data_IF_179121094006
#
_entry.id   IF_179121094006
#
_cell.length_a   1.000
_cell.length_b   1.000
_cell.length_c   1.000
_cell.angle_alpha   90.00
_cell.angle_beta   90.00
_cell.angle_gamma   90.00
#
_symmetry.space_group_name_H-M   'P 1'
#
loop_
_entity.id
_entity.type
_entity.pdbx_description
1 polymer ?
#
# COMPACT_ATOMS: atom_id res chain seq x y z
N UNK A 1 22.77 3.85 10.27
CA UNK A 1 21.64 3.77 9.47
C UNK A 1 20.40 3.33 9.96
N UNK A 2 18.99 3.88 10.19
CA UNK A 2 17.53 3.64 11.18
C UNK A 2 16.78 2.32 10.01
N UNK A 3 16.51 1.60 11.21
CA UNK A 3 16.29 0.67 10.55
C UNK A 3 14.88 1.00 9.59
N UNK A 4 14.35 1.78 9.48
CA UNK A 4 13.17 2.60 8.56
C UNK A 4 14.21 2.86 7.36
N UNK A 5 15.44 3.45 6.77
CA UNK A 5 15.92 3.21 5.73
C UNK A 5 16.27 2.01 5.36
N UNK A 6 16.59 1.04 6.43
CA UNK A 6 16.93 -0.38 5.65
C UNK A 6 15.49 -0.93 4.88
N UNK A 7 14.13 -0.53 5.64
CA UNK A 7 13.13 -1.12 5.12
C UNK A 7 13.07 -0.86 4.11
N UNK A 8 12.92 0.60 3.92
CA UNK A 8 12.04 1.53 2.59
C UNK A 8 13.79 1.00 1.53
N UNK A 9 14.59 0.27 1.69
CA UNK A 9 15.82 0.29 0.85
C UNK A 9 15.26 -1.14 0.47
N UNK A 10 15.29 -1.61 1.44
CA UNK A 10 14.93 -3.31 0.78
C UNK A 10 13.32 -2.96 -0.01
N UNK A 11 12.73 -2.47 0.48
CA UNK A 11 11.12 -2.63 0.14
C UNK A 11 11.41 -1.86 -1.66
N UNK A 12 12.20 -0.72 -2.08
CA UNK A 12 12.70 -0.58 -3.23
C UNK A 12 13.20 -1.31 -4.07
N UNK A 13 14.28 -2.05 -3.51
CA UNK A 13 14.72 -3.09 -4.08
C UNK A 13 14.13 -4.43 -4.37
N UNK A 14 13.70 -4.96 -3.60
CA UNK A 14 12.31 -5.74 -4.26
C UNK A 14 11.25 -5.34 -4.92
N UNK A 15 10.81 -4.29 -5.06
CA UNK A 15 9.90 -3.68 -6.31
C UNK A 15 10.52 -4.06 -7.49
N UNK A 16 11.69 -3.18 -7.61
CA UNK A 16 12.43 -2.98 -8.77
C UNK A 16 13.23 -4.48 -9.36
N UNK A 17 13.98 -5.13 -8.52
CA UNK A 17 13.86 -7.15 -8.69
C UNK A 17 12.55 -7.62 -9.43
N UNK A 18 11.59 -7.25 -8.69
CA UNK A 18 10.55 -7.99 -9.12
C UNK A 18 9.65 -7.57 -10.27
N UNK A 19 9.75 -5.96 -10.66
CA UNK A 19 9.29 -5.43 -12.12
C UNK A 19 10.70 -6.04 -13.34
N UNK A 20 11.83 -6.30 -12.60
CA UNK A 20 12.88 -6.75 -13.84
C UNK A 20 12.71 -8.38 -14.16
N UNK A 21 12.33 -9.07 -12.91
CA UNK A 21 11.71 -10.26 -12.88
C UNK A 21 10.78 -10.66 -14.14
N UNK A 22 9.16 -9.99 -13.65
CA UNK A 22 8.55 -9.91 -14.07
C UNK A 22 8.79 -9.15 -15.81
N UNK A 23 9.40 -8.40 -16.20
CA UNK A 23 9.59 -7.93 -17.48
C UNK A 23 10.44 -9.42 -18.47
N UNK A 24 11.57 -10.19 -17.71
CA UNK A 24 12.14 -10.62 -18.03
C UNK A 24 11.13 -12.24 -18.42
N UNK A 25 10.48 -12.69 -17.50
CA UNK A 25 9.37 -13.63 -18.00
C UNK A 25 8.07 -12.99 -18.94
N UNK A 26 7.52 -11.90 -19.23
CA UNK A 26 6.56 -11.80 -19.94
C UNK A 26 7.29 -10.61 -20.90
N UNK A 27 8.20 -10.62 -21.50
CA UNK A 27 9.16 -9.54 -22.70
C UNK A 27 7.73 -9.19 -23.72
N UNK A 28 6.63 -8.24 -23.67
CA UNK A 28 6.23 -8.05 -24.57
C UNK A 28 7.31 -6.63 -25.60
N UNK A 29 6.98 -6.34 -26.81
CA UNK A 29 7.67 -5.70 -27.34
C UNK A 29 7.30 -4.37 -27.29
N UNK A 30 8.78 -3.18 -27.03
CA UNK A 30 8.43 -2.14 -26.61
C UNK A 30 7.21 -1.30 -27.16
N UNK A 31 6.68 -0.94 -28.44
CA UNK A 31 5.76 -0.50 -28.64
C UNK A 31 4.32 -1.19 -28.10
N UNK A 32 4.13 -2.68 -28.04
CA UNK A 32 2.69 -2.97 -27.39
C UNK A 32 2.66 -2.79 -26.23
N UNK A 33 4.48 -2.92 -25.45
CA UNK A 33 4.55 -2.54 -24.17
C UNK A 33 3.70 -1.16 -23.65
N UNK A 34 4.24 0.10 -24.29
CA UNK A 34 3.90 1.54 -23.99
C UNK A 34 2.60 1.55 -24.36
N UNK A 35 1.81 0.88 -25.35
CA UNK A 35 0.21 0.81 -25.69
C UNK A 35 -0.64 0.31 -24.60
N UNK A 36 0.15 -0.79 -23.73
CA UNK A 36 -0.50 -1.74 -22.76
C UNK A 36 -0.94 -0.87 -21.77
N UNK A 37 0.73 -0.41 -20.97
CA UNK A 37 0.74 0.59 -19.98
C UNK A 37 0.09 1.69 -20.28
N UNK A 38 -0.40 2.25 -21.48
CA UNK A 38 -1.08 3.14 -21.17
C UNK A 38 -2.49 3.55 -20.74
N UNK A 39 -3.05 2.35 -21.74
CA UNK A 39 -4.44 1.25 -21.42
C UNK A 39 -5.17 0.97 -20.23
N UNK A 40 -3.82 0.07 -19.81
CA UNK A 40 -3.76 -0.40 -18.24
C UNK A 40 -3.46 0.48 -17.12
N UNK A 41 -2.59 1.12 -17.38
CA UNK A 41 -2.42 2.39 -16.15
C UNK A 41 -3.80 3.74 -15.89
N UNK A 42 -4.53 3.74 -16.89
CA UNK A 42 -5.29 4.70 -17.17
C UNK A 42 -6.82 3.89 -16.56
N UNK A 43 -7.17 2.39 -16.67
CA UNK A 43 -7.89 2.37 -15.82
C UNK A 43 -7.72 1.59 -14.66
N UNK A 44 -6.52 1.12 -14.84
CA UNK A 44 -5.57 1.20 -13.51
C UNK A 44 -6.06 2.15 -12.27
N UNK A 45 -5.62 3.50 -12.48
CA UNK A 45 -5.11 4.76 -12.43
C UNK A 45 -7.16 5.11 -11.49
N UNK A 46 -7.59 4.68 -12.64
CA UNK A 46 -9.05 5.21 -11.59
C UNK A 46 -9.17 3.89 -10.45
N UNK A 47 -9.57 2.64 -10.89
CA UNK A 47 -9.63 1.72 -9.58
C UNK A 47 -8.86 1.78 -8.67
N UNK A 48 -7.49 2.08 -8.60
CA UNK A 48 -6.52 1.97 -7.69
C UNK A 48 -6.76 3.33 -6.84
N UNK A 49 -6.97 4.17 -7.44
CA UNK A 49 -7.66 5.69 -6.53
C UNK A 49 -9.01 5.37 -6.08
N UNK A 50 -10.10 4.98 -6.36
CA UNK A 50 -11.03 4.84 -5.79
C UNK A 50 -10.85 3.59 -4.14
N UNK A 51 -9.82 2.56 -4.39
CA UNK A 51 -9.83 1.51 -3.28
C UNK A 51 -8.66 1.93 -2.76
N UNK A 52 -7.59 3.28 -2.83
CA UNK A 52 -6.70 3.73 -2.05
C UNK A 52 -8.02 4.51 -1.17
N UNK A 53 -8.84 5.57 -1.64
CA UNK A 53 -9.07 6.05 -0.97
C UNK A 53 -10.80 5.87 -0.05
N UNK A 54 -11.16 4.29 -0.52
CA UNK A 54 -11.72 3.68 0.45
C UNK A 54 -10.88 2.88 1.72
N UNK A 55 -10.06 2.72 0.92
CA UNK A 55 -8.76 2.29 2.03
C UNK A 55 -8.78 3.10 3.36
N UNK A 56 -8.86 4.20 2.73
CA UNK A 56 -7.87 5.78 3.32
C UNK A 56 -9.41 6.06 4.67
N UNK A 57 -10.48 6.33 4.06
CA UNK A 57 -11.70 6.40 4.86
C UNK A 57 -11.50 5.00 5.72
N UNK A 58 -11.39 3.56 5.48
CA UNK A 58 -11.64 2.16 6.23
C UNK A 58 -10.54 2.44 7.44
N UNK A 59 -9.46 2.77 6.70
CA UNK A 59 -8.30 2.82 7.99
C UNK A 59 -8.60 4.21 8.89
N UNK A 60 -8.81 5.38 8.38
CA UNK A 60 -9.44 6.22 9.14
C UNK A 60 -10.27 5.93 10.23
N UNK A 61 -11.62 5.28 9.47
CA UNK A 61 -12.91 4.95 10.86
C UNK A 61 -12.33 3.97 11.97
N UNK A 62 -11.55 3.00 11.19
CA UNK A 62 -10.96 1.61 12.25
C UNK A 62 -9.92 2.78 13.29
N UNK A 63 -9.23 3.78 12.58
CA UNK A 63 -8.21 4.15 13.67
C UNK A 63 -8.86 4.77 14.26
N UNK A 64 -9.96 5.82 14.49
CA UNK A 64 -10.78 6.70 15.55
C UNK A 64 -11.78 5.40 16.36
N UNK A 65 -12.26 4.44 16.15
CA UNK A 65 -13.15 3.57 16.80
C UNK A 65 -12.29 2.89 17.68
N UNK A 66 -10.73 2.54 16.80
CA UNK A 66 -9.93 1.63 17.87
C UNK A 66 -9.33 2.62 19.15
N UNK A 67 -9.06 3.57 18.43
CA UNK A 67 -8.30 4.79 19.61
C UNK A 67 -9.66 4.81 21.23
N UNK A 68 -11.09 5.05 20.44
CA UNK A 68 -11.89 5.02 21.21
C UNK A 68 -12.34 3.70 22.25
N UNK A 69 -12.27 2.82 21.58
CA UNK A 69 -11.31 1.31 22.38
C UNK A 69 -10.72 0.95 23.15
N UNK A 70 -9.87 1.31 22.80
CA UNK A 70 -8.10 1.65 23.68
C UNK A 70 -8.39 2.34 24.79
N UNK A 71 -9.05 4.03 24.65
CA UNK A 71 -9.31 4.68 25.55
C UNK A 71 -9.94 4.15 26.58
N UNK A 72 -11.42 3.61 26.39
CA UNK A 72 -12.37 2.65 27.14
C UNK A 72 -11.50 1.67 27.92
N UNK A 73 -10.44 0.74 27.45
CA UNK A 73 -9.93 -0.29 27.88
C UNK A 73 -9.07 0.50 29.19
N UNK A 74 -8.50 1.84 28.69
CA UNK A 74 -7.36 1.89 29.51
C UNK A 74 -7.99 2.72 30.99
N UNK A 75 -9.35 3.44 30.63
CA UNK A 75 -9.93 3.90 31.85
C UNK A 75 -9.89 2.55 32.54
N UNK A 76 -11.03 1.90 31.84
CA UNK A 76 -11.39 0.79 32.63
C UNK A 76 -10.36 -0.16 33.39
N UNK A 77 -9.00 -0.46 32.93
CA UNK A 77 -7.74 -1.15 33.73
C UNK A 77 -7.52 -0.08 34.52
N UNK A 78 -7.55 1.60 34.66
CA UNK A 78 -6.86 2.32 35.65
C UNK A 78 -7.65 2.35 36.77
N UNK A 79 -9.20 2.11 35.90
CA UNK A 79 -10.13 2.12 37.71
C UNK A 79 -10.83 0.55 38.27
N UNK A 80 -9.75 -0.24 38.38
CA UNK A 80 -9.39 -1.84 39.06
C UNK A 80 -7.72 -1.89 39.06
N UNK A 81 -7.15 -0.85 39.13
CA UNK A 81 -5.70 -1.07 39.79
C UNK A 81 -6.01 -0.16 40.78
#
# INVERSE_FOLDING_TARGET
MSAKTKLILGLVGAAAAGVVVGLLLAPDAGTATRKKLTSTAGDWGTHLGDLFASAKDSVGNLSSKGRKAASRMNDVKESYM
#
